data_IF_286970786344
#
_entry.id   IF_286970786344
#
_cell.length_a   1.000
_cell.length_b   1.000
_cell.length_c   1.000
_cell.angle_alpha   90.00
_cell.angle_beta   90.00
_cell.angle_gamma   90.00
#
_symmetry.space_group_name_H-M   'P 1'
#
loop_
_entity.id
_entity.type
_entity.pdbx_description
1 polymer ?
#
# COMPACT_ATOMS: atom_id res chain seq x y z
N UNK A 1 -29.98 -15.61 -14.10
CA UNK A 1 -28.84 -14.53 -14.71
C UNK A 1 -28.59 -14.32 -13.40
N UNK A 2 -27.88 -15.38 -12.40
CA UNK A 2 -27.27 -15.35 -11.04
C UNK A 2 -25.26 -15.34 -11.29
N UNK A 3 -25.29 -13.58 -10.82
CA UNK A 3 -23.90 -13.75 -10.43
C UNK A 3 -23.45 -13.88 -9.07
N UNK A 4 -22.89 -14.78 -8.43
CA UNK A 4 -22.79 -15.65 -6.92
C UNK A 4 -22.29 -14.41 -5.97
N UNK A 5 -21.75 -14.71 -4.78
CA UNK A 5 -21.79 -13.79 -4.36
C UNK A 5 -20.15 -14.26 -3.54
N UNK A 6 -19.04 -14.24 -4.34
CA UNK A 6 -18.05 -14.68 -3.92
C UNK A 6 -16.80 -13.93 -4.27
N UNK A 7 -16.93 -12.59 -4.91
CA UNK A 7 -16.54 -11.50 -4.41
C UNK A 7 -16.63 -10.68 -2.85
N UNK A 8 -15.63 -10.86 -1.81
CA UNK A 8 -14.63 -10.57 -1.79
C UNK A 8 -14.32 -10.78 0.07
N UNK A 9 -13.07 -11.54 -0.21
CA UNK A 9 -12.51 -11.82 1.50
C UNK A 9 -11.01 -11.35 1.22
N UNK A 10 -10.65 -11.13 0.19
CA UNK A 10 -9.21 -11.09 -0.55
C UNK A 10 -8.26 -8.99 -0.66
N UNK A 11 -9.09 -8.31 -0.25
CA UNK A 11 -8.79 -6.84 -0.31
C UNK A 11 -8.05 -6.34 0.83
N UNK A 12 -6.89 -7.35 1.65
CA UNK A 12 -6.42 -6.94 2.32
C UNK A 12 -4.84 -6.75 1.69
N UNK A 13 -4.78 -5.09 1.39
CA UNK A 13 -3.40 -4.48 1.32
C UNK A 13 -3.34 -3.03 1.16
N UNK A 14 -3.21 -2.73 1.78
CA UNK A 14 -2.41 -0.89 1.80
C UNK A 14 -3.22 0.07 0.93
N UNK A 15 -3.08 2.03 1.21
CA UNK A 15 -3.07 2.55 2.48
C UNK A 15 -4.21 4.00 1.51
N UNK A 16 -3.84 4.66 2.27
CA UNK A 16 -4.67 5.36 3.13
C UNK A 16 -5.42 7.11 2.14
N UNK A 17 -6.34 6.69 1.37
CA UNK A 17 -6.83 7.88 0.03
C UNK A 17 -8.21 8.29 0.30
N UNK A 18 -9.00 7.61 1.61
CA UNK A 18 -10.39 7.79 1.91
C UNK A 18 -10.61 8.97 3.18
N UNK A 19 -10.04 9.82 3.85
CA UNK A 19 -9.78 10.78 4.65
C UNK A 19 -9.96 11.89 3.74
N UNK A 20 -9.60 12.07 2.01
CA UNK A 20 -9.09 12.87 1.09
C UNK A 20 -10.62 13.06 0.52
N UNK A 21 -11.43 11.94 0.69
CA UNK A 21 -12.93 11.97 0.07
C UNK A 21 -13.94 12.99 0.80
N UNK A 22 -13.54 12.22 2.41
CA UNK A 22 -15.08 13.30 2.97
C UNK A 22 -14.89 14.17 3.22
N UNK A 23 -13.41 15.12 2.93
CA UNK A 23 -13.93 15.92 2.98
C UNK A 23 -13.86 17.08 1.81
N UNK A 24 -14.34 16.51 1.03
CA UNK A 24 -15.02 17.25 -0.75
C UNK A 24 -16.25 16.92 -0.77
N UNK A 25 -17.04 15.75 -0.05
CA UNK A 25 -18.58 15.79 -0.43
C UNK A 25 -18.93 17.38 0.22
N UNK A 26 -18.45 18.20 1.56
CA UNK A 26 -19.06 18.75 1.89
C UNK A 26 -18.04 20.28 1.47
N UNK A 27 -17.35 20.48 0.23
CA UNK A 27 -17.06 21.21 -0.40
C UNK A 27 -18.00 21.15 -1.99
N UNK A 28 -18.53 20.38 -2.20
CA UNK A 28 -19.21 20.21 -3.65
C UNK A 28 -20.68 20.45 -3.67
N UNK A 29 -21.37 21.04 -2.41
CA UNK A 29 -22.33 21.15 -2.09
C UNK A 29 -22.57 22.49 -2.56
N UNK A 30 -21.84 23.59 -2.99
CA UNK A 30 -21.85 25.19 -3.50
C UNK A 30 -22.15 25.07 -4.82
N UNK A 31 -23.05 24.28 -5.91
CA UNK A 31 -23.02 24.79 -7.38
C UNK A 31 -23.48 26.03 -7.43
N UNK A 32 -23.62 27.15 -6.50
CA UNK A 32 -24.35 28.33 -6.91
C UNK A 32 -23.32 29.63 -6.88
N UNK A 33 -21.77 29.62 -6.20
CA UNK A 33 -21.25 30.77 -6.05
C UNK A 33 -20.54 31.28 -7.02
N UNK A 34 -20.47 30.55 -8.29
CA UNK A 34 -19.91 30.84 -8.95
C UNK A 34 -20.16 31.55 -10.63
N UNK A 35 -21.53 31.85 -10.57
CA UNK A 35 -22.57 32.01 -11.64
C UNK A 35 -22.75 33.64 -10.83
N UNK A 36 -22.85 34.66 -9.96
CA UNK A 36 -23.15 35.66 -9.59
C UNK A 36 -22.25 36.65 -9.25
N UNK A 37 -20.89 36.57 -9.26
CA UNK A 37 -19.87 37.42 -9.80
C UNK A 37 -19.37 38.52 -10.75
N UNK A 38 -20.63 38.11 -12.15
CA UNK A 38 -20.20 39.32 -12.86
C UNK A 38 -21.24 39.78 -13.28
N UNK A 39 -21.62 40.68 -12.24
CA UNK A 39 -22.60 42.53 -12.15
C UNK A 39 -21.88 42.75 -11.01
N UNK A 40 -21.78 43.83 -10.45
CA UNK A 40 -21.37 44.59 -9.52
C UNK A 40 -20.62 44.81 -8.78
N UNK A 41 -19.75 46.04 -8.59
CA UNK A 41 -19.16 46.74 -6.94
C UNK A 41 -17.82 46.65 -6.97
N UNK A 42 -17.16 48.00 -7.01
CA UNK A 42 -15.90 48.00 -6.80
C UNK A 42 -15.52 47.77 -5.19
N UNK A 43 -13.88 47.88 -5.36
CA UNK A 43 -13.15 48.33 -3.79
C UNK A 43 -12.48 47.00 -3.34
N UNK A 44 -10.96 47.25 -3.41
CA UNK A 44 -10.22 46.94 -2.20
C UNK A 44 -9.73 45.31 -2.19
N UNK A 45 -7.92 45.82 -2.55
CA UNK A 45 -6.98 45.27 -2.38
C UNK A 45 -7.18 43.95 -1.72
N UNK A 46 -6.73 42.84 -2.48
CA UNK A 46 -5.82 41.54 -2.05
C UNK A 46 -5.58 40.56 -3.54
N UNK A 47 -4.84 40.83 -4.29
CA UNK A 47 -5.22 40.47 -5.52
C UNK A 47 -3.70 38.83 -5.99
N UNK A 48 -3.39 38.64 -5.01
CA UNK A 48 -2.04 37.92 -4.64
C UNK A 48 -2.15 36.28 -4.55
N UNK A 49 -3.14 35.82 -3.91
CA UNK A 49 -3.54 34.81 -3.21
C UNK A 49 -4.69 33.71 -4.04
N UNK A 50 -5.68 34.47 -4.20
CA UNK A 50 -6.88 33.93 -4.16
C UNK A 50 -6.58 33.35 -6.09
N UNK A 51 -5.76 33.80 -6.83
CA UNK A 51 -5.82 33.17 -8.45
C UNK A 51 -4.96 31.87 -7.93
N UNK A 52 -4.17 31.37 -7.51
CA UNK A 52 -3.58 30.59 -7.02
C UNK A 52 -4.75 29.28 -6.45
N UNK A 53 -5.82 29.79 -5.82
CA UNK A 53 -6.40 28.62 -5.01
C UNK A 53 -7.75 28.58 -6.12
N UNK A 54 -8.28 29.68 -7.48
CA UNK A 54 -8.86 29.15 -8.09
C UNK A 54 -8.31 28.20 -8.61
N UNK A 55 -6.93 28.39 -9.45
CA UNK A 55 -6.24 27.20 -10.36
C UNK A 55 -6.55 26.03 -9.79
N UNK A 56 -6.31 26.08 -8.70
CA UNK A 56 -6.13 24.74 -7.76
C UNK A 56 -7.68 24.09 -7.59
N UNK A 57 -8.86 24.39 -7.35
CA UNK A 57 -9.91 24.12 -7.59
C UNK A 57 -10.30 23.19 -9.05
N UNK A 58 -9.61 23.84 -10.04
CA UNK A 58 -9.47 23.17 -11.46
C UNK A 58 -9.05 21.54 -11.46
N UNK A 59 -8.44 20.65 -10.45
CA UNK A 59 -7.84 19.89 -10.15
C UNK A 59 -9.07 18.74 -9.92
N UNK A 60 -9.94 19.77 -9.14
CA UNK A 60 -11.61 18.95 -8.62
C UNK A 60 -11.88 18.22 -9.67
N UNK A 61 -11.96 18.86 -11.06
CA UNK A 61 -12.70 17.67 -12.12
C UNK A 61 -12.00 16.49 -12.50
N UNK A 62 -11.07 16.31 -11.75
CA UNK A 62 -10.59 15.10 -11.89
C UNK A 62 -11.55 13.92 -11.00
N UNK A 63 -12.12 14.70 -10.15
CA UNK A 63 -12.94 13.55 -9.04
C UNK A 63 -14.27 13.33 -9.99
N UNK A 64 -14.49 13.75 -10.85
CA UNK A 64 -15.76 13.55 -11.57
C UNK A 64 -16.53 12.17 -12.28
N UNK A 65 -15.57 10.91 -12.12
CA UNK A 65 -15.51 10.11 -12.14
C UNK A 65 -16.47 8.77 -10.67
N UNK A 66 -16.28 9.94 -9.97
CA UNK A 66 -16.84 9.39 -8.79
C UNK A 66 -18.06 9.62 -8.55
N UNK A 67 -18.59 10.68 -9.35
CA UNK A 67 -20.31 10.99 -9.12
C UNK A 67 -21.01 10.21 -10.17
N UNK A 68 -20.12 9.28 -11.62
CA UNK A 68 -20.30 8.73 -12.24
C UNK A 68 -20.49 6.96 -11.51
N UNK A 69 -20.23 6.50 -10.16
CA UNK A 69 -20.25 5.58 -9.20
C UNK A 69 -21.60 5.48 -8.83
N UNK A 70 -22.69 6.83 -8.49
CA UNK A 70 -23.65 6.52 -7.46
C UNK A 70 -24.92 6.19 -8.93
N UNK A 71 -24.17 6.57 -9.98
CA UNK A 71 -25.53 6.17 -11.38
C UNK A 71 -25.48 4.60 -11.46
N UNK A 72 -24.23 4.23 -10.88
CA UNK A 72 -24.13 2.34 -11.65
C UNK A 72 -24.53 1.44 -10.15
N UNK A 73 -25.82 1.04 -10.00
CA UNK A 73 -26.04 -0.10 -8.71
C UNK A 73 -24.81 -0.60 -8.61
N UNK A 74 -24.27 -1.59 -9.72
CA UNK A 74 -23.02 -2.28 -9.16
C UNK A 74 -21.99 -1.86 -8.68
N UNK A 75 -21.75 -0.22 -9.16
CA UNK A 75 -20.18 0.14 -8.51
C UNK A 75 -20.71 0.97 -7.53
N UNK A 76 -21.81 1.42 -6.93
CA UNK A 76 -22.32 1.86 -5.80
C UNK A 76 -22.49 0.77 -4.94
N UNK A 77 -22.93 -0.86 -4.96
CA UNK A 77 -22.71 -1.70 -4.34
C UNK A 77 -21.12 -2.12 -3.99
N UNK A 78 -20.21 -1.87 -4.46
CA UNK A 78 -18.60 -2.07 -4.18
C UNK A 78 -18.40 -0.79 -3.44
N UNK A 79 -18.59 -0.12 -3.64
CA UNK A 79 -17.93 1.68 -3.02
C UNK A 79 -18.89 1.51 -1.36
N UNK A 80 -19.91 1.15 -1.37
CA UNK A 80 -20.71 1.35 0.31
C UNK A 80 -19.84 0.22 1.08
N UNK A 81 -19.61 -1.13 0.49
CA UNK A 81 -19.03 -2.16 0.91
C UNK A 81 -17.99 -2.05 1.46
N UNK A 82 -16.99 -0.92 0.37
CA UNK A 82 -15.58 -0.61 0.87
C UNK A 82 -15.70 0.51 2.04
N UNK A 83 -16.23 1.40 2.46
CA UNK A 83 -16.72 2.23 3.33
C UNK A 83 -16.98 1.97 4.44
N UNK A 84 -18.00 0.79 4.36
CA UNK A 84 -18.46 0.08 5.14
C UNK A 84 -17.63 -0.76 6.13
N UNK A 85 -16.39 -1.20 5.79
CA UNK A 85 -15.16 -1.98 5.66
C UNK A 85 -14.31 -1.09 6.51
N UNK A 86 -14.57 0.31 5.96
CA UNK A 86 -13.21 1.31 6.55
C UNK A 86 -13.23 1.52 8.03
N UNK A 87 -14.40 1.78 8.17
CA UNK A 87 -14.72 2.17 9.97
C UNK A 87 -13.89 1.11 10.71
N UNK A 88 -14.08 0.06 10.48
CA UNK A 88 -13.45 -0.96 11.22
C UNK A 88 -11.48 -1.26 11.16
N UNK A 89 -11.38 -0.65 10.04
CA UNK A 89 -9.96 0.00 9.31
C UNK A 89 -9.55 1.16 10.11
N UNK A 90 -10.48 2.13 10.27
CA UNK A 90 -9.55 3.25 11.00
C UNK A 90 -9.18 3.09 12.18
N UNK A 91 -9.98 2.01 13.09
CA UNK A 91 -9.76 1.91 14.24
C UNK A 91 -8.40 1.38 14.73
N UNK A 92 -7.99 0.34 13.54
CA UNK A 92 -6.51 -0.10 13.80
C UNK A 92 -5.38 0.56 13.32
N UNK A 93 -5.67 1.51 11.92
CA UNK A 93 -4.91 2.18 11.87
C UNK A 93 -4.70 3.29 12.76
N UNK A 94 -5.74 4.13 13.75
CA UNK A 94 -5.19 4.67 14.70
C UNK A 94 -4.10 4.21 15.78
N UNK A 95 -4.22 2.54 16.26
CA UNK A 95 -3.60 2.15 17.16
C UNK A 95 -2.17 1.80 16.34
N UNK A 96 -2.37 1.46 14.84
CA UNK A 96 -0.52 1.52 14.43
C UNK A 96 -0.08 3.15 14.42
N UNK A 97 -0.46 3.64 14.11
CA UNK A 97 -0.24 5.28 14.45
C UNK A 97 0.12 6.05 15.49
N UNK A 98 -0.26 5.15 16.51
CA UNK A 98 -0.39 5.26 18.18
C UNK A 98 1.06 4.81 18.56
N UNK A 99 1.56 3.75 17.58
CA UNK A 99 3.00 3.17 18.51
C UNK A 99 3.91 3.57 17.52
N UNK A 100 3.77 3.86 16.32
CA UNK A 100 4.81 4.98 15.32
C UNK A 100 5.00 5.91 15.71
N UNK A 101 3.79 6.81 16.53
CA UNK A 101 4.20 8.35 17.09
C UNK A 101 5.25 7.96 18.52
N UNK A 102 4.68 7.06 19.36
CA UNK A 102 5.67 6.54 19.85
C UNK A 102 7.36 6.45 19.78
N UNK A 103 7.56 5.74 18.54
CA UNK A 103 8.96 5.43 17.96
C UNK A 103 9.23 7.38 17.66
N UNK A 104 8.59 7.75 16.97
CA UNK A 104 8.18 8.88 16.35
C UNK A 104 9.30 10.09 17.52
N UNK A 105 8.75 10.46 18.70
CA UNK A 105 9.23 10.70 19.85
C UNK A 105 10.50 10.43 19.75
N UNK A 106 10.56 9.21 20.15
CA UNK A 106 12.00 8.84 20.98
C UNK A 106 13.15 9.05 19.53
N UNK A 107 12.65 9.10 18.35
CA UNK A 107 13.67 9.59 17.10
C UNK A 107 14.21 10.62 16.61
N UNK A 108 12.83 11.47 17.36
CA UNK A 108 13.18 13.43 17.28
C UNK A 108 13.98 14.00 18.62
N UNK A 109 13.85 12.89 19.48
CA UNK A 109 14.77 13.67 20.84
C UNK A 109 16.12 13.05 20.74
N UNK A 110 16.37 11.77 19.71
CA UNK A 110 17.74 11.22 19.52
C UNK A 110 18.38 12.35 18.25
N UNK A 111 18.18 12.45 17.09
CA UNK A 111 17.63 12.92 15.71
C UNK A 111 17.59 14.42 15.48
N UNK A 112 17.26 14.84 16.33
CA UNK A 112 16.45 16.46 16.42
C UNK A 112 17.84 17.23 15.77
N UNK A 113 17.73 18.14 14.35
CA UNK A 113 18.49 19.26 14.00
C UNK A 113 20.20 18.49 13.51
N UNK A 114 20.32 17.18 12.77
CA UNK A 114 21.45 16.09 12.89
C UNK A 114 21.52 15.71 11.47
N UNK A 115 20.27 16.07 10.86
CA UNK A 115 20.40 15.56 9.63
C UNK A 115 20.66 16.78 7.72
N UNK A 116 21.73 17.56 8.65
CA UNK A 116 22.36 18.20 7.89
C UNK A 116 23.55 17.91 7.35
N UNK A 117 24.49 18.03 6.25
CA UNK A 117 25.11 17.66 5.50
C UNK A 117 25.36 18.98 4.30
N UNK A 118 26.80 19.40 4.30
CA UNK A 118 27.35 20.62 3.27
C UNK A 118 27.31 19.34 1.77
N UNK A 119 27.50 20.14 1.03
CA UNK A 119 27.47 19.69 -0.55
C UNK A 119 28.58 18.96 -0.96
N UNK A 120 29.90 19.83 -0.22
CA UNK A 120 30.94 19.38 -0.28
C UNK A 120 31.68 18.83 0.73
N UNK A 121 31.72 17.17 1.08
CA UNK A 121 32.25 16.28 2.26
C UNK A 121 33.65 16.68 2.63
N UNK A 122 34.13 18.04 2.02
CA UNK A 122 35.77 18.47 3.19
C UNK A 122 35.34 19.77 3.71
N UNK A 123 33.96 19.65 3.79
CA UNK A 123 33.34 20.83 5.15
C UNK A 123 32.54 20.41 5.95
N UNK A 124 33.03 20.16 7.26
CA UNK A 124 32.49 19.38 8.07
C UNK A 124 31.28 20.45 9.30
N UNK A 125 31.27 21.92 8.71
CA UNK A 125 30.63 22.73 9.79
C UNK A 125 29.98 23.47 8.57
N UNK A 126 28.88 24.29 9.45
CA UNK A 126 27.08 25.19 8.40
C UNK A 126 28.46 26.33 8.86
N UNK A 127 29.01 26.43 9.18
CA UNK A 127 30.03 27.82 9.27
C UNK A 127 30.97 27.47 7.81
N UNK A 128 31.63 26.72 7.67
CA UNK A 128 32.66 26.88 6.80
C UNK A 128 32.09 26.38 5.54
N UNK A 129 30.65 25.82 5.12
CA UNK A 129 30.01 25.50 4.01
C UNK A 129 29.63 27.02 3.39
N UNK A 130 30.51 27.41 2.91
CA UNK A 130 30.04 28.68 2.14
C UNK A 130 30.92 29.18 0.84
N UNK A 131 30.59 29.59 -0.49
CA UNK A 131 31.59 30.06 -1.37
C UNK A 131 30.71 28.49 -2.57
N UNK A 132 32.07 28.52 -3.89
CA UNK A 132 32.20 27.37 -4.29
C UNK A 132 33.06 26.27 -4.48
N UNK A 133 32.60 25.33 -4.56
CA UNK A 133 33.41 23.59 -5.06
C UNK A 133 33.66 23.68 -6.35
N UNK A 134 34.31 22.58 -6.56
CA UNK A 134 34.62 22.17 -8.04
C UNK A 134 34.23 20.25 -7.77
N UNK A 135 32.96 20.12 -8.56
CA UNK A 135 32.43 19.28 -9.19
C UNK A 135 33.13 18.50 -9.97
N UNK A 136 33.84 17.64 -10.05
CA UNK A 136 34.30 16.25 -11.11
C UNK A 136 33.90 15.36 -11.63
N UNK A 137 33.09 16.06 -12.61
CA UNK A 137 32.22 15.28 -13.43
C UNK A 137 32.74 13.99 -14.56
N UNK A 138 33.44 12.86 -14.39
CA UNK A 138 34.13 12.31 -14.99
C UNK A 138 35.95 12.92 -15.34
N UNK A 139 36.67 12.45 -16.38
CA UNK A 139 38.05 13.01 -16.20
C UNK A 139 38.55 14.57 -16.58
N UNK A 140 37.56 14.85 -17.17
CA UNK A 140 38.30 16.35 -18.21
C UNK A 140 37.21 17.58 -17.67
N UNK A 141 36.00 17.13 -17.10
CA UNK A 141 35.18 18.31 -16.87
C UNK A 141 35.22 18.72 -15.59
N UNK A 142 35.36 19.87 -15.03
CA UNK A 142 35.07 20.81 -13.69
C UNK A 142 34.44 21.67 -14.03
N UNK A 143 32.86 21.33 -13.10
CA UNK A 143 31.92 22.73 -13.01
C UNK A 143 32.37 23.21 -11.49
N UNK A 144 32.38 24.67 -11.07
CA UNK A 144 31.85 25.23 -9.74
C UNK A 144 30.69 24.87 -9.89
N UNK A 145 30.95 24.76 -8.45
CA UNK A 145 28.86 25.19 -7.91
C UNK A 145 29.10 25.77 -6.44
N UNK A 146 27.81 26.10 -5.91
CA UNK A 146 28.05 26.61 -4.58
C UNK A 146 27.70 25.50 -3.96
N UNK A 147 28.36 25.74 -2.60
CA UNK A 147 28.44 24.90 -1.54
C UNK A 147 26.96 25.36 -0.66
N UNK A 148 25.97 24.62 -0.50
CA UNK A 148 24.88 24.35 -0.04
C UNK A 148 24.82 24.07 1.36
N UNK A 149 24.75 23.70 2.74
CA UNK A 149 23.97 23.80 3.73
C UNK A 149 22.41 22.74 3.65
N UNK A 150 22.56 21.88 3.38
CA UNK A 150 21.30 20.88 2.46
C UNK A 150 21.05 20.00 4.57
N UNK A 151 19.74 20.02 4.07
CA UNK A 151 18.84 18.71 4.64
C UNK A 151 18.47 17.91 4.13
N UNK A 152 18.70 16.44 4.73
CA UNK A 152 17.83 15.04 3.79
C UNK A 152 16.37 15.54 3.60
N UNK A 153 16.22 14.56 2.70
CA UNK A 153 14.33 14.33 2.46
C UNK A 153 13.80 14.15 3.47
N UNK A 154 14.50 12.99 4.34
CA UNK A 154 14.07 12.22 5.25
C UNK A 154 14.82 12.10 6.65
N UNK A 155 14.46 13.14 7.40
CA UNK A 155 14.84 13.30 8.80
C UNK A 155 14.18 13.72 10.16
N UNK A 156 14.67 13.65 11.02
CA UNK A 156 13.81 13.76 12.45
C UNK A 156 13.38 14.87 13.34
N UNK A 157 13.48 15.94 12.53
CA UNK A 157 13.01 17.50 13.38
C UNK A 157 12.39 17.69 13.87
N UNK A 158 11.23 17.22 13.40
CA UNK A 158 9.45 17.35 13.77
C UNK A 158 8.85 16.09 13.78
N UNK A 159 7.92 16.06 14.70
CA UNK A 159 7.40 14.63 14.60
C UNK A 159 6.30 14.37 13.66
N UNK A 160 5.52 14.94 12.80
CA UNK A 160 5.24 14.76 11.56
C UNK A 160 6.54 13.78 10.63
N UNK A 161 7.47 15.15 9.99
CA UNK A 161 8.57 14.45 9.47
C UNK A 161 8.65 13.21 9.84
N UNK A 162 9.52 12.70 11.38
CA UNK A 162 9.35 11.70 11.87
C UNK A 162 8.22 10.28 11.42
N UNK A 163 7.68 10.63 11.59
CA UNK A 163 6.49 9.52 11.62
C UNK A 163 6.37 9.38 9.81
N UNK A 164 6.62 10.63 8.73
CA UNK A 164 7.02 9.66 7.49
C UNK A 164 8.31 9.10 7.23
N UNK A 165 9.06 9.55 7.73
CA UNK A 165 10.41 8.40 7.40
C UNK A 165 10.03 7.55 8.61
N UNK A 166 9.74 7.36 9.39
CA UNK A 166 9.56 5.74 9.52
C UNK A 166 8.05 4.88 8.94
N UNK A 167 7.40 5.44 8.34
CA UNK A 167 6.66 5.07 7.76
C UNK A 167 7.84 4.43 6.59
N UNK A 168 8.47 5.38 5.55
CA UNK A 168 9.33 4.91 4.53
C UNK A 168 10.42 3.14 5.66
N UNK A 169 10.67 4.03 6.10
CA UNK A 169 11.64 2.47 6.99
C UNK A 169 10.81 1.59 7.32
N UNK A 170 9.12 1.74 7.66
CA UNK A 170 8.73 0.15 7.80
C UNK A 170 7.93 -0.21 6.53
N UNK A 171 8.23 0.35 5.47
CA UNK A 171 7.87 -0.25 3.84
C UNK A 171 9.19 -1.38 3.40
N UNK A 172 10.42 -1.11 4.09
CA UNK A 172 11.42 -1.27 3.41
C UNK A 172 11.90 -1.08 2.73
N UNK A 173 11.53 0.39 2.34
CA UNK A 173 12.11 0.88 1.02
C UNK A 173 13.03 2.57 1.63
N UNK A 174 14.36 2.45 0.76
CA UNK A 174 15.10 3.85 1.44
C UNK A 174 15.65 3.62 2.60
N UNK A 175 15.32 2.58 3.73
CA UNK A 175 15.80 2.08 5.28
C UNK A 175 17.20 2.28 5.10
N UNK A 176 18.26 1.16 4.64
CA UNK A 176 19.58 1.95 4.41
C UNK A 176 20.13 3.06 4.49
N UNK A 177 19.65 4.09 3.43
CA UNK A 177 19.74 5.02 3.53
C UNK A 177 19.24 6.13 5.27
N UNK A 178 18.37 6.02 5.17
CA UNK A 178 17.84 6.56 6.55
C UNK A 178 18.69 6.09 7.57
N UNK A 179 19.01 4.60 7.87
CA UNK A 179 20.17 4.20 9.19
C UNK A 179 21.10 4.64 8.83
N UNK A 180 22.06 4.80 7.49
CA UNK A 180 23.43 5.32 7.15
C UNK A 180 23.46 6.85 7.75
N UNK A 181 22.55 7.58 7.10
CA UNK A 181 22.58 9.54 7.55
C UNK A 181 22.05 8.92 9.00
N UNK A 182 21.78 8.77 10.22
CA UNK A 182 21.18 8.18 11.07
C UNK A 182 22.31 8.06 12.41
N UNK A 183 23.39 6.60 11.23
CA UNK A 183 24.66 5.99 12.03
C UNK A 183 25.82 7.17 12.03
N UNK A 184 25.53 8.13 10.80
CA UNK A 184 26.84 9.42 10.20
C UNK A 184 26.35 10.44 11.21
N UNK A 185 25.20 10.63 12.00
CA UNK A 185 24.88 11.98 12.57
C UNK A 185 25.40 12.23 13.59
N UNK A 186 25.91 13.80 13.60
CA UNK A 186 27.35 14.28 14.41
C UNK A 186 26.24 15.09 15.48
N UNK A 187 26.94 16.25 15.26
CA UNK A 187 25.66 17.61 16.16
C UNK A 187 25.02 18.40 15.32
N UNK A 188 24.56 19.05 16.01
CA UNK A 188 23.22 19.98 15.16
C UNK A 188 24.16 21.17 14.16
N UNK A 189 25.17 21.63 14.28
CA UNK A 189 26.27 22.66 13.66
C UNK A 189 27.25 21.45 12.83
N UNK A 190 27.16 20.97 12.98
CA UNK A 190 28.01 19.61 12.14
C UNK A 190 27.57 18.37 11.31
N UNK A 191 28.40 18.23 10.55
CA UNK A 191 28.15 17.40 8.80
C UNK A 191 28.13 16.19 9.18
N UNK A 192 27.29 15.20 8.75
CA UNK A 192 27.56 13.57 8.67
C UNK A 192 29.00 13.17 8.70
N UNK A 193 29.54 12.25 9.94
CA UNK A 193 30.85 11.76 9.74
C UNK A 193 30.65 10.69 9.86
N UNK A 194 31.58 9.78 8.72
CA UNK A 194 31.11 8.10 8.83
C UNK A 194 31.33 7.17 9.72
N UNK A 195 30.53 6.59 10.32
CA UNK A 195 30.45 5.22 11.46
C UNK A 195 30.94 6.41 13.25
N UNK A 196 30.52 7.47 13.10
CA UNK A 196 30.38 8.80 14.28
C UNK A 196 29.90 7.99 15.36
N UNK A 197 28.35 6.78 15.24
CA UNK A 197 27.75 6.98 15.90
C UNK A 197 26.95 5.34 15.95
N UNK A 198 27.32 4.48 15.93
CA UNK A 198 27.39 2.73 15.13
C UNK A 198 26.06 2.80 16.33
N UNK A 199 26.25 2.85 17.83
CA UNK A 199 25.02 2.65 18.69
C UNK A 199 23.92 3.01 18.39
N UNK A 200 23.70 3.69 17.44
CA UNK A 200 22.04 4.40 16.99
C UNK A 200 21.85 3.62 16.15
N UNK A 201 22.25 2.50 15.42
CA UNK A 201 21.59 1.17 14.66
C UNK A 201 21.11 0.58 15.34
N UNK A 202 20.72 0.43 16.84
CA UNK A 202 19.80 0.28 17.63
C UNK A 202 18.46 -0.08 17.54
N UNK A 203 18.77 1.30 17.85
CA UNK A 203 17.28 2.18 17.21
C UNK A 203 16.70 1.34 16.02
N UNK A 204 16.72 1.44 15.16
CA UNK A 204 16.66 0.68 14.02
C UNK A 204 16.58 -0.87 14.06
N UNK A 205 17.17 -1.30 14.53
CA UNK A 205 17.27 -2.89 14.75
C UNK A 205 15.75 -2.94 15.78
N UNK A 206 15.88 -2.94 16.77
CA UNK A 206 14.53 -2.75 17.82
C UNK A 206 12.98 -2.53 17.19
N UNK A 207 13.33 -1.22 16.38
CA UNK A 207 11.84 -0.88 15.93
C UNK A 207 11.88 -2.11 14.66
N UNK A 208 12.49 -2.83 13.37
CA UNK A 208 12.33 -4.02 12.70
C UNK A 208 12.55 -5.06 13.31
N UNK A 209 12.80 -5.51 14.79
CA UNK A 209 11.61 -6.35 15.74
C UNK A 209 10.58 -6.33 16.47
N UNK A 210 10.73 -5.24 16.73
CA UNK A 210 9.42 -5.12 17.69
C UNK A 210 8.26 -4.67 17.17
N UNK A 211 8.19 -4.02 15.99
CA UNK A 211 7.14 -3.21 15.02
C UNK A 211 6.67 -4.05 14.71
N UNK A 212 7.44 -5.05 13.34
CA UNK A 212 6.36 -6.20 12.76
C UNK A 212 5.96 -7.21 13.83
N UNK A 213 6.45 -7.58 15.00
CA UNK A 213 5.88 -8.41 15.82
C UNK A 213 4.65 -7.81 16.44
N UNK A 214 4.60 -6.60 16.76
CA UNK A 214 3.91 -5.91 16.89
C UNK A 214 2.11 -5.23 15.96
N UNK A 215 2.85 -5.28 15.18
CA UNK A 215 1.58 -5.38 13.85
C UNK A 215 0.80 -6.55 13.55
N UNK A 216 2.26 -7.74 13.27
CA UNK A 216 1.44 -8.74 13.26
C UNK A 216 0.43 -9.34 13.83
N UNK A 217 0.77 -9.40 15.18
CA UNK A 217 -0.09 -10.04 16.27
C UNK A 217 -1.24 -8.93 16.19
N UNK A 218 -1.38 -7.16 16.65
CA UNK A 218 -2.52 -6.67 16.26
C UNK A 218 -3.64 -7.55 15.40
N UNK A 219 -2.64 -7.39 13.52
CA UNK A 219 -3.50 -7.59 12.44
C UNK A 219 -3.90 -8.88 12.85
N UNK A 220 -3.57 -10.15 13.25
CA UNK A 220 -4.15 -11.47 13.64
C UNK A 220 -5.27 -11.12 14.04
N UNK A 221 -4.88 -10.63 15.34
CA UNK A 221 -6.30 -10.34 16.90
C UNK A 221 -7.25 -9.93 16.36
N UNK A 222 -7.31 -8.81 15.03
CA UNK A 222 -8.08 -8.40 14.63
C UNK A 222 -9.30 -9.35 13.55
N UNK A 223 -8.22 -9.78 12.35
CA UNK A 223 -9.02 -10.93 11.75
C UNK A 223 -9.82 -11.84 12.25
N UNK A 224 -9.17 -12.48 13.87
CA UNK A 224 -9.95 -13.47 14.17
C UNK A 224 -11.40 -12.70 14.77
N UNK A 225 -11.17 -11.50 15.68
CA UNK A 225 -12.41 -10.57 15.65
C UNK A 225 -13.43 -10.67 14.56
N UNK A 226 -13.03 -10.48 13.61
CA UNK A 226 -13.93 -9.71 12.28
C UNK A 226 -14.83 -10.99 11.66
N UNK A 227 -14.01 -11.98 12.22
CA UNK A 227 -14.04 -13.12 11.44
C UNK A 227 -15.33 -14.12 12.52
N UNK A 228 -15.03 -14.00 13.28
CA UNK A 228 -15.58 -14.32 14.12
C UNK A 228 -17.01 -13.83 14.25
N UNK A 229 -17.28 -12.06 14.15
CA UNK A 229 -18.46 -11.31 14.30
C UNK A 229 -19.42 -11.96 13.11
N UNK A 230 -18.40 -11.62 12.10
CA UNK A 230 -19.65 -12.01 10.34
C UNK A 230 -19.93 -13.49 10.45
N UNK A 231 -18.75 -14.18 11.30
CA UNK A 231 -19.31 -15.89 11.44
C UNK A 231 -21.05 -15.87 12.17
N UNK A 232 -20.70 -15.25 13.58
CA UNK A 232 -21.79 -14.81 14.07
C UNK A 232 -23.32 -13.96 13.68
N UNK A 233 -22.95 -13.26 12.71
CA UNK A 233 -24.12 -12.60 12.01
C UNK A 233 -25.00 -13.32 10.85
N UNK A 234 -23.93 -14.13 10.47
CA UNK A 234 -24.20 -15.50 9.28
C UNK A 234 -24.79 -16.81 10.46
N UNK A 235 -24.61 -16.87 11.18
CA UNK A 235 -25.34 -17.75 12.27
C UNK A 235 -26.56 -17.56 12.30
N UNK A 236 -26.76 -16.04 12.35
CA UNK A 236 -28.26 -15.38 13.16
C UNK A 236 -29.56 -15.79 12.32
N UNK A 237 -28.73 -15.52 10.59
CA UNK A 237 -29.63 -15.31 9.67
C UNK A 237 -30.47 -16.51 9.56
N UNK A 238 -30.00 -17.35 9.95
CA UNK A 238 -29.93 -19.50 9.08
C UNK A 238 -30.96 -20.37 10.26
N UNK A 239 -32.12 -20.25 10.20
CA UNK A 239 -32.60 -21.86 11.07
C UNK A 239 -31.96 -23.14 10.41
N UNK A 240 -30.83 -23.20 9.63
CA UNK A 240 -30.30 -24.44 9.03
C UNK A 240 -28.15 -24.59 9.43
N UNK A 241 -27.73 -25.41 9.50
CA UNK A 241 -26.86 -25.50 9.98
C UNK A 241 -26.17 -25.27 8.76
N UNK A 242 -24.53 -24.86 8.40
CA UNK A 242 -24.15 -24.22 7.28
C UNK A 242 -23.88 -25.75 6.42
N UNK A 243 -23.83 -26.97 7.33
CA UNK A 243 -23.52 -28.41 6.48
C UNK A 243 -24.53 -28.98 5.80
N UNK A 244 -26.07 -28.74 6.37
CA UNK A 244 -27.37 -28.94 6.25
C UNK A 244 -27.64 -28.28 5.13
N UNK A 245 -27.46 -27.00 4.51
CA UNK A 245 -27.59 -25.99 3.42
C UNK A 245 -26.45 -26.72 2.30
N UNK A 246 -25.33 -26.93 2.60
CA UNK A 246 -24.43 -27.37 1.66
C UNK A 246 -24.96 -29.02 1.09
N UNK A 247 -25.67 -29.24 2.05
CA UNK A 247 -26.12 -31.15 1.30
C UNK A 247 -27.17 -30.95 0.63
N UNK A 248 -28.51 -29.86 0.78
CA UNK A 248 -29.22 -29.91 0.20
C UNK A 248 -28.92 -28.96 -1.20
N UNK A 249 -28.09 -28.14 -1.32
CA UNK A 249 -27.72 -27.58 -2.71
C UNK A 249 -27.26 -28.20 -3.31
N UNK A 250 -26.23 -29.40 -2.71
CA UNK A 250 -25.90 -30.26 -3.77
C UNK A 250 -26.43 -31.18 -4.30
N UNK A 251 -27.54 -32.03 -3.16
CA UNK A 251 -28.78 -32.64 -3.62
C UNK A 251 -29.99 -32.39 -4.58
N UNK A 252 -30.16 -30.81 -4.63
CA UNK A 252 -30.33 -30.00 -6.06
C UNK A 252 -29.88 -29.85 -7.15
N UNK A 253 -28.34 -29.57 -6.85
CA UNK A 253 -27.82 -29.14 -8.09
C UNK A 253 -27.06 -29.75 -9.09
N UNK A 254 -26.82 -31.11 -8.02
CA UNK A 254 -25.90 -32.32 -8.95
C UNK A 254 -26.77 -32.74 -9.85
N UNK A 255 -25.76 -32.61 -11.14
CA UNK A 255 -26.45 -32.94 -12.15
C UNK A 255 -25.67 -34.33 -12.09
N UNK A 256 -25.94 -35.31 -13.46
CA UNK A 256 -25.39 -36.46 -13.33
C UNK A 256 -24.06 -36.38 -14.39
N UNK A 257 -23.09 -36.67 -14.34
CA UNK A 257 -22.00 -37.11 -14.56
C UNK A 257 -22.23 -37.62 -16.11
N UNK A 258 -21.71 -37.45 -17.60
CA UNK A 258 -22.08 -38.26 -18.85
C UNK A 258 -20.75 -38.41 -19.08
N UNK A 259 -20.30 -39.76 -18.77
CA UNK A 259 -19.36 -40.58 -19.26
C UNK A 259 -19.37 -41.39 -20.12
N UNK A 260 -19.26 -40.36 -21.54
CA UNK A 260 -19.34 -41.41 -23.13
C UNK A 260 -18.74 -42.96 -23.06
N UNK A 261 -19.27 -43.78 -23.29
CA UNK A 261 -19.09 -45.49 -23.19
C UNK A 261 -19.36 -45.82 -24.64
N UNK A 262 -18.33 -46.37 -25.44
CA UNK A 262 -19.17 -47.07 -26.79
C UNK A 262 -19.44 -47.97 -26.54
N UNK A 263 -20.77 -48.28 -27.69
CA UNK A 263 -21.92 -49.06 -27.66
C UNK A 263 -21.30 -50.50 -28.49
N UNK A 264 -20.45 -50.90 -28.77
CA UNK A 264 -19.95 -51.86 -29.27
C UNK A 264 -19.07 -52.59 -28.85
N UNK A 265 -18.72 -53.45 -27.75
CA UNK A 265 -17.64 -53.73 -27.17
C UNK A 265 -16.62 -54.71 -28.26
N UNK A 266 -17.15 -54.94 -29.22
CA UNK A 266 -16.13 -55.79 -30.15
C UNK A 266 -15.24 -54.91 -31.22
N UNK A 267 -16.07 -53.77 -31.27
CA UNK A 267 -15.03 -52.59 -31.98
C UNK A 267 -13.73 -52.19 -31.47
N UNK A 268 -13.04 -52.21 -32.52
CA UNK A 268 -11.54 -51.38 -31.67
C UNK A 268 -11.71 -49.76 -31.59
N UNK A 269 -12.90 -48.99 -31.58
CA UNK A 269 -13.18 -48.02 -30.91
C UNK A 269 -13.19 -48.25 -29.20
N UNK A 270 -13.84 -49.36 -28.53
CA UNK A 270 -13.84 -49.80 -27.57
C UNK A 270 -12.55 -50.07 -26.81
N UNK A 271 -11.43 -50.75 -27.46
CA UNK A 271 -10.51 -50.55 -27.17
C UNK A 271 -9.29 -49.68 -26.62
N UNK A 272 -9.59 -48.50 -27.67
CA UNK A 272 -8.96 -47.40 -27.42
C UNK A 272 -9.62 -46.40 -26.35
N UNK A 273 -10.96 -46.94 -26.40
CA UNK A 273 -11.74 -46.40 -25.38
C UNK A 273 -11.03 -46.50 -23.97
N UNK A 274 -10.76 -47.89 -23.66
CA UNK A 274 -10.86 -48.78 -22.32
C UNK A 274 -9.29 -48.63 -22.33
N UNK A 275 -8.01 -48.46 -23.23
CA UNK A 275 -6.75 -47.92 -23.31
C UNK A 275 -7.02 -46.52 -22.57
N UNK A 276 -7.08 -45.72 -23.04
CA UNK A 276 -7.11 -44.20 -22.74
C UNK A 276 -7.95 -43.90 -21.42
N UNK A 277 -8.92 -44.79 -20.99
CA UNK A 277 -9.49 -44.51 -19.57
C UNK A 277 -8.66 -44.92 -18.25
N UNK A 278 -7.78 -45.67 -18.87
CA UNK A 278 -7.04 -46.88 -18.65
C UNK A 278 -6.05 -45.99 -17.26
N UNK A 279 -5.70 -46.54 -16.13
CA UNK A 279 -5.32 -45.46 -15.15
C UNK A 279 -3.46 -45.73 -15.49
N UNK A 280 -2.81 -46.45 -16.60
CA UNK A 280 -1.35 -46.33 -17.12
C UNK A 280 -1.26 -45.70 -18.30
N UNK A 281 -2.58 -45.42 -18.51
CA UNK A 281 -2.36 -44.14 -19.57
C UNK A 281 -2.20 -42.63 -19.00
N UNK A 282 -2.85 -42.38 -17.85
CA UNK A 282 -2.75 -40.69 -17.18
C UNK A 282 -1.20 -40.99 -16.75
N UNK A 283 -0.74 -42.33 -16.18
CA UNK A 283 0.39 -42.37 -15.68
C UNK A 283 1.73 -41.57 -16.58
N UNK A 284 1.13 -42.27 -17.87
CA UNK A 284 2.24 -41.78 -19.03
C UNK A 284 2.26 -40.46 -19.65
N UNK A 285 0.86 -39.95 -19.58
CA UNK A 285 0.99 -38.25 -19.65
C UNK A 285 1.43 -37.59 -18.59
N UNK A 286 1.01 -37.92 -17.52
CA UNK A 286 1.79 -37.04 -16.53
C UNK A 286 3.39 -37.53 -16.67
N UNK A 287 4.01 -38.42 -16.95
CA UNK A 287 5.41 -38.39 -17.16
C UNK A 287 5.73 -37.85 -18.28
N UNK A 288 5.61 -37.92 -19.38
CA UNK A 288 5.67 -37.03 -20.22
C UNK A 288 5.59 -35.67 -20.11
N UNK A 289 4.46 -34.65 -19.33
CA UNK A 289 4.58 -33.83 -18.85
C UNK A 289 5.61 -33.04 -17.91
N UNK A 290 6.15 -34.32 -17.11
CA UNK A 290 7.44 -34.05 -16.43
C UNK A 290 8.50 -34.39 -16.63
N UNK A 291 8.46 -35.16 -17.82
CA UNK A 291 9.78 -35.07 -18.41
C UNK A 291 9.92 -34.03 -19.50
N UNK A 292 8.97 -33.51 -19.62
CA UNK A 292 8.72 -31.91 -21.22
C UNK A 292 9.47 -30.84 -20.02
N UNK A 293 8.66 -30.76 -18.55
CA UNK A 293 9.53 -29.80 -17.88
C UNK A 293 10.59 -29.50 -17.32
N UNK A 294 11.63 -30.65 -16.92
CA UNK A 294 12.91 -31.14 -16.82
C UNK A 294 13.82 -30.67 -18.06
N UNK A 295 13.27 -31.02 -19.63
CA UNK A 295 13.84 -30.99 -20.39
C UNK A 295 14.12 -29.15 -20.50
N UNK A 296 13.17 -28.82 -20.56
CA UNK A 296 12.76 -27.29 -20.34
C UNK A 296 13.81 -26.53 -19.10
N UNK A 297 13.76 -27.05 -18.00
CA UNK A 297 15.33 -26.56 -16.92
C UNK A 297 16.28 -26.72 -17.55
N UNK A 298 16.98 -27.70 -18.09
CA UNK A 298 18.06 -28.27 -18.72
C UNK A 298 18.51 -27.10 -19.99
N UNK A 299 17.36 -26.54 -20.47
CA UNK A 299 17.73 -25.66 -20.98
C UNK A 299 17.74 -24.14 -21.01
N UNK A 300 18.35 -24.24 -19.73
CA UNK A 300 18.83 -22.58 -19.07
C UNK A 300 20.31 -22.13 -19.33
#
# INVERSE_FOLDING_TARGET
MFFPPFCVPFCFFLPPFVFFVFLFDSLSLTPHLSVWTSSSGGGGSSKGKDISTIKSLRVLRVLRPLKTIKRLPKLKAVFDCVVNSLKNVLNILIVYLLFMFIFAVVAVQLFKGRFFYCTDESKEFERDCRGEYLVYEGVNEVKAQKREWKKYDFHYDNVAWALLTLFTVSTGEGWPQVLKHSVDATYENRGPSPGYRMEMSIFYVVYFVVFPFFFVNIFVALIIITFQEQGDKMMEDYSLEKNERACIDFAINARPLTRHMPKNKLSFQYRMWEFVVSPPFEYTIMAMIALNTVVLMMKV
#
